data_IF_895277219359
#
_entry.id   IF_895277219359
#
_cell.length_a   1.000
_cell.length_b   1.000
_cell.length_c   1.000
_cell.angle_alpha   90.00
_cell.angle_beta   90.00
_cell.angle_gamma   90.00
#
_symmetry.space_group_name_H-M   'P 1'
#
loop_
_entity.id
_entity.type
_entity.pdbx_description
1 polymer ?
#
# COMPACT_ATOMS: atom_id res chain seq x y z
N UNK A 1 -28.54 36.76 -8.82
CA UNK A 1 -28.12 35.41 -8.45
C UNK A 1 -27.33 34.63 -8.31
N UNK A 2 -26.51 35.20 -7.46
CA UNK A 2 -25.23 35.19 -7.34
C UNK A 2 -24.89 34.62 -5.28
N UNK A 3 -25.37 35.37 -4.72
CA UNK A 3 -25.13 35.25 -3.55
C UNK A 3 -25.56 33.86 -2.69
N UNK A 4 -26.56 33.68 -3.03
CA UNK A 4 -27.48 32.32 -2.72
C UNK A 4 -26.74 30.79 -2.43
N UNK A 5 -25.61 31.11 -4.24
CA UNK A 5 -25.48 29.78 -4.44
C UNK A 5 -23.58 29.50 -3.60
N UNK A 6 -22.89 30.67 -3.61
CA UNK A 6 -21.68 31.10 -2.82
C UNK A 6 -21.87 30.52 -1.28
N UNK A 7 -23.01 31.35 -0.17
CA UNK A 7 -22.98 30.79 0.86
C UNK A 7 -23.63 29.16 0.69
N UNK A 8 -24.31 28.58 -0.22
CA UNK A 8 -24.30 27.02 0.03
C UNK A 8 -22.86 26.99 -0.45
N UNK A 9 -22.25 26.89 -1.27
CA UNK A 9 -20.58 26.37 -1.25
C UNK A 9 -19.80 26.50 -0.01
N UNK A 10 -19.75 27.61 0.81
CA UNK A 10 -19.37 28.12 2.10
C UNK A 10 -19.94 26.93 3.06
N UNK A 11 -21.02 26.91 3.12
CA UNK A 11 -21.35 25.80 4.17
C UNK A 11 -21.15 24.34 4.01
N UNK A 12 -21.22 24.16 2.94
CA UNK A 12 -20.69 22.54 2.06
C UNK A 12 -19.11 22.10 2.89
N UNK A 13 -17.88 23.49 2.65
CA UNK A 13 -16.66 22.99 2.80
C UNK A 13 -16.73 23.43 4.44
N UNK A 14 -17.75 24.44 5.24
CA UNK A 14 -17.34 24.24 6.54
C UNK A 14 -18.00 22.59 7.49
N UNK A 15 -18.92 21.89 6.88
CA UNK A 15 -19.22 20.80 7.27
C UNK A 15 -18.22 19.66 6.83
N UNK A 16 -17.52 19.91 5.33
CA UNK A 16 -16.85 19.02 5.59
C UNK A 16 -15.37 19.12 6.31
N UNK A 17 -14.73 20.47 6.97
CA UNK A 17 -14.15 20.37 7.88
C UNK A 17 -14.55 20.36 8.96
N UNK A 18 -16.10 20.35 9.51
CA UNK A 18 -15.90 20.11 11.05
C UNK A 18 -16.17 18.32 10.70
N UNK A 19 -16.36 17.66 9.94
CA UNK A 19 -16.09 15.96 9.88
C UNK A 19 -14.87 15.32 10.06
N UNK A 20 -13.96 16.19 9.90
CA UNK A 20 -12.66 15.58 9.54
C UNK A 20 -11.71 16.36 10.81
N UNK A 21 -12.02 17.25 11.39
CA UNK A 21 -10.85 17.71 12.16
C UNK A 21 -11.80 17.71 13.96
N UNK A 22 -12.61 16.75 14.00
CA UNK A 22 -12.85 16.47 15.73
C UNK A 22 -12.12 16.26 16.60
N UNK A 23 -11.02 17.04 17.73
CA UNK A 23 -10.21 16.55 18.52
C UNK A 23 -10.65 15.06 19.27
N UNK A 24 -10.12 14.29 19.48
CA UNK A 24 -10.46 12.79 20.45
C UNK A 24 -10.52 13.19 21.98
N UNK A 25 -11.13 13.54 22.57
CA UNK A 25 -10.99 13.70 23.94
C UNK A 25 -10.18 12.54 24.49
N UNK A 26 -9.05 12.60 25.47
CA UNK A 26 -8.40 11.52 26.09
C UNK A 26 -9.56 11.13 27.37
N UNK A 27 -9.93 9.68 27.64
CA UNK A 27 -10.68 9.19 28.89
C UNK A 27 -10.06 8.15 28.82
N UNK A 28 -9.82 7.61 30.07
CA UNK A 28 -9.23 6.70 30.85
C UNK A 28 -10.54 5.83 30.95
N UNK A 29 -10.17 4.04 30.87
CA UNK A 29 -11.10 3.67 31.12
C UNK A 29 -10.99 2.90 32.65
N UNK A 30 -12.16 2.89 33.70
CA UNK A 30 -12.41 2.07 34.86
C UNK A 30 -12.62 0.78 34.66
N UNK A 31 -12.14 -0.13 34.78
CA UNK A 31 -12.75 -1.90 35.41
C UNK A 31 -13.99 -2.07 35.58
N UNK A 32 -14.93 -2.70 35.02
CA UNK A 32 -16.22 -3.74 35.58
C UNK A 32 -15.19 -5.05 35.16
N UNK A 33 -15.88 -6.15 36.32
CA UNK A 33 -15.80 -7.64 35.96
C UNK A 33 -17.13 -8.14 36.11
N UNK A 34 -17.08 -9.44 35.06
CA UNK A 34 -18.40 -10.23 35.57
C UNK A 34 -18.19 -11.78 34.89
N UNK A 35 -18.17 -12.21 35.88
CA UNK A 35 -18.29 -14.26 35.32
C UNK A 35 -19.17 -14.63 34.80
N UNK A 36 -19.20 -15.93 34.06
CA UNK A 36 -19.97 -17.14 34.31
C UNK A 36 -19.08 -18.04 33.22
N UNK A 37 -18.96 -19.28 33.44
CA UNK A 37 -20.15 -20.17 33.83
C UNK A 37 -21.01 -20.98 32.80
N UNK A 38 -19.78 -22.11 31.89
CA UNK A 38 -19.85 -23.53 32.25
C UNK A 38 -20.98 -24.33 31.64
N UNK A 39 -20.33 -25.24 30.24
CA UNK A 39 -20.80 -26.44 30.34
C UNK A 39 -19.79 -27.34 29.76
N UNK A 40 -19.83 -28.35 29.90
CA UNK A 40 -19.01 -29.83 29.27
C UNK A 40 -19.38 -30.06 27.87
N UNK A 41 -18.25 -30.95 27.18
CA UNK A 41 -19.27 -32.05 26.76
C UNK A 41 -18.17 -32.42 26.48
N UNK A 42 -17.90 -34.44 26.41
CA UNK A 42 -17.15 -35.32 26.46
C UNK A 42 -17.20 -36.17 25.40
N UNK A 43 -15.53 -36.52 24.82
CA UNK A 43 -15.75 -37.96 24.41
C UNK A 43 -15.34 -38.34 22.61
N UNK A 44 -14.32 -38.21 22.24
CA UNK A 44 -13.03 -39.77 23.20
C UNK A 44 -12.31 -40.08 21.87
N UNK A 45 -11.36 -40.47 22.00
CA UNK A 45 -10.08 -40.62 21.30
C UNK A 45 -10.45 -42.13 20.35
N UNK A 46 -9.56 -42.24 19.51
CA UNK A 46 -8.81 -43.46 18.92
C UNK A 46 -7.27 -42.84 18.07
N UNK A 47 -6.58 -44.01 18.35
CA UNK A 47 -5.24 -43.65 18.12
C UNK A 47 -4.95 -45.06 16.94
N UNK A 48 -3.77 -44.85 16.09
CA UNK A 48 -3.16 -45.49 15.81
C UNK A 48 -1.81 -44.95 14.52
N UNK A 49 -0.56 -45.76 14.94
CA UNK A 49 0.72 -45.68 14.72
C UNK A 49 1.47 -47.04 14.95
N UNK A 50 2.52 -47.24 14.62
CA UNK A 50 3.41 -46.65 13.00
C UNK A 50 4.18 -47.67 12.64
N UNK A 51 4.82 -48.00 10.92
CA UNK A 51 5.80 -48.70 10.68
C UNK A 51 6.95 -47.53 10.75
N UNK A 52 8.00 -48.52 10.25
CA UNK A 52 9.66 -47.64 10.42
C UNK A 52 10.27 -48.08 8.97
N UNK A 53 11.18 -47.48 7.97
CA UNK A 53 12.43 -47.79 7.52
C UNK A 53 13.04 -46.31 7.29
N UNK A 54 14.69 -46.32 7.67
CA UNK A 54 15.51 -45.55 7.65
C UNK A 54 16.87 -45.55 6.72
N UNK A 55 18.05 -44.63 6.71
CA UNK A 55 18.20 -43.51 6.16
C UNK A 55 19.74 -44.26 4.80
N UNK A 56 20.29 -43.25 4.34
CA UNK A 56 20.98 -42.41 4.53
C UNK A 56 21.30 -40.99 4.19
N UNK A 57 22.65 -40.01 4.58
CA UNK A 57 23.86 -40.08 4.67
C UNK A 57 24.11 -38.69 4.93
N UNK A 58 25.05 -38.65 6.45
CA UNK A 58 25.89 -37.54 6.77
C UNK A 58 27.21 -36.52 5.75
N UNK A 59 27.33 -35.10 5.32
CA UNK A 59 28.56 -34.49 5.30
C UNK A 59 28.34 -33.41 5.66
N UNK A 60 29.35 -33.06 6.63
CA UNK A 60 29.77 -32.07 7.66
C UNK A 60 29.78 -30.34 7.00
N UNK A 61 29.93 -29.43 8.27
CA UNK A 61 30.34 -28.28 8.10
C UNK A 61 31.59 -28.13 7.86
N UNK A 62 32.39 -27.09 7.41
CA UNK A 62 32.19 -25.63 7.05
C UNK A 62 33.71 -24.90 6.38
N UNK A 63 34.00 -23.58 6.16
CA UNK A 63 33.01 -21.90 6.73
C UNK A 63 33.51 -20.97 5.57
N UNK A 64 32.66 -20.10 5.35
CA UNK A 64 32.93 -19.21 5.15
C UNK A 64 33.61 -18.32 4.17
N UNK A 65 32.65 -17.89 3.35
CA UNK A 65 32.70 -15.88 2.42
C UNK A 65 31.48 -15.44 2.06
N UNK A 66 32.10 -14.34 2.33
CA UNK A 66 30.86 -13.21 1.66
C UNK A 66 31.75 -11.59 1.79
N UNK A 67 31.01 -10.71 0.88
CA UNK A 67 30.34 -10.78 -0.42
C UNK A 67 31.06 -9.99 -1.52
N UNK A 68 30.28 -9.78 -2.26
CA UNK A 68 30.13 -8.95 -3.60
C UNK A 68 28.97 -9.02 -4.50
N UNK A 69 27.88 -8.20 -4.80
CA UNK A 69 26.97 -8.26 -5.84
C UNK A 69 27.79 -8.51 -7.01
N UNK A 70 26.67 -9.45 -8.31
CA UNK A 70 26.25 -9.38 -9.22
C UNK A 70 24.81 -9.58 -9.53
N UNK A 71 24.19 -9.24 -10.10
CA UNK A 71 22.81 -9.36 -10.86
C UNK A 71 23.16 -10.59 -11.98
N UNK A 72 22.66 -11.67 -11.49
CA UNK A 72 22.50 -12.62 -12.70
C UNK A 72 21.69 -12.56 -14.03
N UNK A 73 22.01 -12.45 -14.98
CA UNK A 73 21.26 -12.22 -16.02
C UNK A 73 20.34 -12.94 -16.62
N UNK A 74 20.35 -14.18 -15.77
CA UNK A 74 19.16 -15.45 -16.32
C UNK A 74 17.72 -15.37 -15.41
N UNK A 75 17.90 -14.25 -14.66
CA UNK A 75 16.43 -14.44 -13.38
C UNK A 75 15.38 -13.74 -13.96
N UNK A 76 16.07 -12.39 -14.93
CA UNK A 76 15.11 -11.28 -15.51
C UNK A 76 14.27 -11.61 -16.71
N UNK A 77 14.55 -13.06 -17.81
CA UNK A 77 13.81 -13.17 -18.55
C UNK A 77 12.74 -13.49 -18.59
N UNK A 78 12.33 -14.89 -17.35
CA UNK A 78 11.12 -15.16 -17.16
C UNK A 78 10.01 -14.24 -16.82
N UNK A 79 10.33 -13.36 -15.70
CA UNK A 79 9.27 -12.59 -15.73
C UNK A 79 9.00 -11.95 -16.75
N UNK A 80 9.43 -11.61 -17.99
CA UNK A 80 9.28 -10.33 -18.56
C UNK A 80 8.62 -10.94 -20.30
N UNK A 81 8.53 -12.72 -20.18
CA UNK A 81 8.23 -13.16 -21.77
C UNK A 81 6.41 -13.12 -21.33
N UNK A 82 5.86 -13.20 -20.67
CA UNK A 82 3.92 -13.38 -20.50
C UNK A 82 3.87 -12.26 -20.10
N UNK A 83 4.05 -10.92 -20.00
CA UNK A 83 3.36 -9.24 -19.57
C UNK A 83 3.40 -9.04 -21.42
N UNK A 84 1.94 -7.91 -21.16
CA UNK A 84 2.17 -6.74 -21.89
C UNK A 84 3.20 -5.90 -21.95
N UNK A 85 3.33 -5.71 -24.15
CA UNK A 85 4.45 -4.70 -24.20
C UNK A 85 4.88 -3.58 -23.34
N UNK A 86 4.17 -3.33 -22.84
CA UNK A 86 4.29 -1.86 -22.12
C UNK A 86 5.19 -2.04 -20.70
N UNK A 87 5.38 -3.10 -20.49
CA UNK A 87 6.06 -3.41 -19.40
C UNK A 87 7.43 -3.45 -19.35
N UNK A 88 8.11 -3.70 -20.60
CA UNK A 88 9.38 -3.50 -20.73
C UNK A 88 9.97 -1.91 -20.65
N UNK A 89 9.85 -1.10 -21.37
CA UNK A 89 9.63 0.37 -21.63
C UNK A 89 9.27 0.81 -20.29
N UNK A 90 7.99 0.37 -19.37
CA UNK A 90 7.86 1.07 -18.08
C UNK A 90 8.80 0.29 -17.31
N UNK A 91 9.62 -0.97 -17.37
CA UNK A 91 11.28 -1.03 -16.28
C UNK A 91 11.90 -0.36 -16.62
N UNK A 92 12.01 0.24 -17.98
CA UNK A 92 13.29 1.21 -18.61
C UNK A 92 12.87 2.52 -18.20
N UNK A 93 11.22 3.25 -18.17
CA UNK A 93 11.17 4.15 -17.50
C UNK A 93 11.28 4.66 -15.75
N UNK A 94 11.00 3.55 -15.06
CA UNK A 94 10.90 3.41 -13.52
C UNK A 94 12.69 3.18 -13.55
N UNK A 95 13.49 2.45 -13.98
CA UNK A 95 14.82 2.62 -13.96
C UNK A 95 15.65 3.78 -13.64
N UNK A 96 15.30 4.75 -14.63
CA UNK A 96 15.83 5.87 -15.62
C UNK A 96 14.80 7.32 -14.40
N UNK A 97 13.89 7.20 -14.38
CA UNK A 97 13.37 8.41 -13.70
C UNK A 97 13.03 8.17 -12.10
N UNK A 98 13.08 7.07 -11.54
CA UNK A 98 13.18 6.45 -10.08
C UNK A 98 13.96 6.33 -9.18
N UNK A 99 14.16 7.05 -8.31
CA UNK A 99 15.18 6.41 -7.26
C UNK A 99 15.08 5.32 -6.11
N UNK A 100 16.03 5.09 -5.84
CA UNK A 100 15.56 3.92 -4.36
C UNK A 100 15.50 4.54 -3.20
N UNK A 101 14.47 5.87 -2.60
CA UNK A 101 14.06 6.43 -1.97
C UNK A 101 11.83 6.24 -2.80
N UNK A 102 11.91 6.30 -3.97
CA UNK A 102 10.64 5.93 -4.78
C UNK A 102 10.12 7.64 -4.90
N UNK A 103 11.24 8.43 -5.28
CA UNK A 103 10.94 9.92 -5.84
C UNK A 103 11.06 9.97 -7.69
N UNK A 104 10.84 10.81 -7.78
CA UNK A 104 10.77 11.13 -9.29
C UNK A 104 11.27 12.05 -10.11
N UNK A 105 11.99 12.11 -11.00
CA UNK A 105 12.59 13.01 -11.71
C UNK A 105 11.69 13.68 -12.57
N UNK A 106 10.59 14.50 -12.30
CA UNK A 106 9.13 14.72 -12.97
C UNK A 106 9.98 16.02 -13.48
N UNK A 107 10.49 16.34 -13.47
CA UNK A 107 11.99 17.39 -14.26
C UNK A 107 11.70 16.74 -15.47
N UNK A 108 12.72 15.78 -15.36
CA UNK A 108 13.00 15.27 -16.82
C UNK A 108 11.99 14.62 -17.56
N UNK A 109 11.06 13.55 -16.61
CA UNK A 109 10.14 13.03 -16.89
C UNK A 109 9.45 13.57 -18.13
N UNK A 110 8.75 15.17 -17.65
CA UNK A 110 7.67 15.77 -18.37
C UNK A 110 8.68 16.45 -20.03
N UNK A 111 9.92 16.67 -19.80
CA UNK A 111 10.85 16.86 -20.87
C UNK A 111 11.33 15.47 -21.96
N UNK A 112 11.44 14.46 -21.11
CA UNK A 112 11.27 13.07 -22.00
C UNK A 112 9.60 12.48 -22.54
N UNK A 113 8.57 13.03 -22.26
CA UNK A 113 6.79 12.54 -21.87
C UNK A 113 6.71 11.73 -23.00
N UNK A 114 7.32 11.92 -24.45
CA UNK A 114 6.84 10.91 -25.62
C UNK A 114 7.16 9.10 -25.10
N UNK A 115 8.24 9.20 -24.19
CA UNK A 115 8.26 7.72 -23.51
C UNK A 115 6.76 7.45 -23.02
N UNK A 116 6.64 8.18 -22.13
CA UNK A 116 5.56 7.52 -20.96
C UNK A 116 4.18 7.71 -22.08
N UNK A 117 4.02 8.92 -22.96
CA UNK A 117 3.12 8.86 -23.95
C UNK A 117 3.23 7.15 -24.32
N UNK A 118 4.09 6.85 -24.60
CA UNK A 118 3.98 5.37 -25.63
C UNK A 118 3.30 4.26 -24.70
N UNK A 119 4.02 4.08 -23.87
CA UNK A 119 3.54 3.26 -22.65
C UNK A 119 1.74 3.32 -22.34
N UNK A 120 1.36 4.59 -22.52
CA UNK A 120 -0.02 5.12 -22.14
C UNK A 120 -0.72 4.52 -23.37
N UNK A 121 -0.61 4.76 -25.01
CA UNK A 121 -1.07 3.99 -25.49
C UNK A 121 -1.13 2.93 -25.55
N UNK A 122 0.21 1.84 -25.62
CA UNK A 122 -0.01 0.43 -25.68
C UNK A 122 -1.17 -0.15 -24.72
N UNK A 123 -1.03 0.34 -23.40
CA UNK A 123 -2.09 0.45 -22.44
C UNK A 123 -3.29 0.76 -23.01
N UNK A 124 -3.77 1.43 -23.61
CA UNK A 124 -5.14 1.58 -24.28
C UNK A 124 -5.36 0.46 -25.49
N UNK A 125 -4.59 0.25 -25.77
CA UNK A 125 -4.03 -0.63 -27.01
C UNK A 125 -3.95 -2.49 -26.76
N UNK A 126 -4.06 -2.91 -25.05
CA UNK A 126 -4.59 -4.35 -24.89
C UNK A 126 -5.60 -4.27 -25.39
N UNK A 127 -6.04 -5.49 -26.47
CA UNK A 127 -6.92 -6.21 -26.39
C UNK A 127 -8.05 -6.80 -25.02
N UNK A 128 -9.47 -6.24 -25.04
CA UNK A 128 -9.98 -6.78 -24.00
C UNK A 128 -10.40 -7.91 -23.64
N UNK A 129 -10.39 -8.76 -24.80
CA UNK A 129 -10.17 -10.21 -24.38
C UNK A 129 -8.73 -10.89 -23.78
N UNK A 130 -7.86 -10.11 -24.00
CA UNK A 130 -6.61 -10.66 -23.06
C UNK A 130 -6.75 -10.86 -21.89
N UNK A 131 -7.49 -9.69 -21.26
CA UNK A 131 -8.07 -9.67 -19.80
C UNK A 131 -9.16 -10.95 -19.17
N UNK A 132 -9.47 -11.40 -20.51
CA UNK A 132 -10.70 -12.96 -19.86
C UNK A 132 -9.62 -13.71 -19.31
N UNK A 133 -8.40 -14.08 -19.98
CA UNK A 133 -7.56 -15.32 -20.08
C UNK A 133 -6.82 -15.36 -18.53
N UNK A 134 -6.61 -14.21 -17.88
CA UNK A 134 -5.69 -13.52 -17.69
C UNK A 134 -5.99 -13.85 -15.76
N UNK A 135 -5.00 -14.53 -14.99
CA UNK A 135 -5.06 -15.31 -13.92
C UNK A 135 -5.23 -13.68 -12.65
N UNK A 136 -5.94 -13.78 -11.52
CA UNK A 136 -5.77 -13.30 -10.91
C UNK A 136 -4.29 -12.06 -10.61
N UNK A 137 -3.81 -12.85 -10.54
CA UNK A 137 -2.19 -11.86 -9.94
C UNK A 137 -2.03 -11.06 -11.55
N UNK A 138 -1.95 -11.80 -12.78
CA UNK A 138 -1.97 -10.84 -14.25
C UNK A 138 -2.81 -9.45 -14.23
N UNK A 139 -4.24 -9.93 -13.43
CA UNK A 139 -5.27 -8.90 -13.54
C UNK A 139 -4.82 -7.85 -12.55
N UNK A 140 -4.22 -8.19 -11.70
CA UNK A 140 -3.56 -7.18 -10.34
C UNK A 140 -2.61 -6.85 -10.67
N UNK A 141 -1.48 -7.17 -11.50
CA UNK A 141 -0.29 -6.47 -11.80
C UNK A 141 -0.30 -5.63 -12.73
N UNK A 142 -1.57 -5.86 -13.66
CA UNK A 142 -1.78 -4.85 -14.37
C UNK A 142 -2.27 -3.59 -14.32
N UNK A 143 -3.56 -3.72 -13.20
CA UNK A 143 -4.35 -2.38 -12.75
C UNK A 143 -2.93 -1.60 -11.61
N UNK A 144 -2.21 -2.50 -10.88
CA UNK A 144 -1.08 -1.49 -9.93
C UNK A 144 -0.66 -0.73 -10.89
N UNK A 145 0.23 -1.36 -11.99
CA UNK A 145 1.17 -0.49 -12.74
C UNK A 145 0.72 0.62 -13.54
N UNK A 146 -1.07 0.27 -14.01
CA UNK A 146 -1.67 1.22 -14.80
C UNK A 146 -1.97 2.50 -13.77
N UNK A 147 -2.35 2.47 -12.48
CA UNK A 147 -2.51 3.25 -12.18
C UNK A 147 -1.34 4.22 -11.34
N UNK A 148 -0.21 3.60 -11.51
CA UNK A 148 1.01 4.35 -11.27
C UNK A 148 1.53 4.78 -12.32
N UNK A 149 1.25 4.13 -13.70
CA UNK A 149 1.42 4.98 -15.06
C UNK A 149 0.80 6.42 -14.91
N UNK A 150 -1.08 6.13 -14.87
CA UNK A 150 -1.22 7.26 -15.27
C UNK A 150 -1.44 8.55 -13.99
N UNK A 151 -1.07 7.97 -12.83
CA UNK A 151 -0.29 8.94 -11.89
C UNK A 151 0.65 9.58 -12.31
N UNK A 152 1.35 9.10 -12.82
CA UNK A 152 3.09 9.62 -13.62
C UNK A 152 2.68 10.61 -14.80
N UNK A 153 1.51 10.22 -15.44
CA UNK A 153 1.09 10.86 -16.80
C UNK A 153 0.66 12.02 -16.15
N UNK A 154 -0.44 12.03 -15.12
CA UNK A 154 -1.59 12.96 -14.56
C UNK A 154 -0.33 14.24 -13.96
N UNK A 155 1.03 14.15 -13.56
CA UNK A 155 1.71 14.80 -12.79
C UNK A 155 2.17 15.70 -14.20
N UNK A 156 2.95 14.83 -14.61
CA UNK A 156 3.90 15.56 -15.88
C UNK A 156 3.06 16.05 -16.80
N UNK A 157 1.84 15.96 -16.99
CA UNK A 157 0.47 17.23 -17.75
C UNK A 157 0.06 18.24 -17.19
N UNK A 158 0.47 18.41 -15.77
CA UNK A 158 0.14 19.70 -14.94
C UNK A 158 1.82 20.07 -14.37
N UNK A 159 2.72 19.53 -14.34
CA UNK A 159 3.77 19.65 -13.43
C UNK A 159 4.74 21.86 -14.99
N UNK A 160 4.83 21.99 -13.71
CA UNK A 160 5.14 22.14 -12.17
C UNK A 160 3.40 22.45 -11.86
N UNK A 161 2.91 21.96 -10.67
CA UNK A 161 1.94 22.12 -10.50
C UNK A 161 1.36 23.17 -9.75
N UNK A 162 0.54 24.38 -10.23
CA UNK A 162 -0.06 25.00 -9.99
C UNK A 162 -0.36 25.30 -8.53
N UNK A 163 -0.42 25.97 -7.51
CA UNK A 163 -1.50 26.25 -6.35
C UNK A 163 -2.95 27.06 -6.80
N UNK A 164 -3.69 26.03 -6.03
CA UNK A 164 -5.15 26.20 -6.21
C UNK A 164 -5.61 27.56 -4.93
N UNK A 165 -6.62 28.93 -5.08
CA UNK A 165 -6.32 29.81 -3.79
C UNK A 165 -7.38 29.07 -2.66
N UNK A 166 -8.52 28.43 -2.82
CA UNK A 166 -9.10 27.29 -1.79
C UNK A 166 -8.10 26.00 -1.20
N UNK A 167 -6.57 25.77 -1.63
CA UNK A 167 -5.94 24.43 -0.91
C UNK A 167 -4.77 25.44 -0.33
N UNK A 168 -4.69 26.61 -0.04
CA UNK A 168 -3.53 27.61 0.91
C UNK A 168 -2.97 26.72 2.12
N UNK A 169 -3.36 26.19 2.67
CA UNK A 169 -3.37 24.93 3.75
C UNK A 169 -2.18 23.76 3.22
N UNK A 170 -2.07 23.76 1.85
CA UNK A 170 -1.51 22.47 1.36
C UNK A 170 -0.18 23.53 0.42
N UNK A 171 0.65 22.58 0.24
CA UNK A 171 1.92 22.69 0.29
C UNK A 171 2.18 22.92 -1.63
N UNK A 172 2.68 23.66 -1.81
CA UNK A 172 2.79 24.06 -3.64
C UNK A 172 3.14 22.95 -4.31
N UNK A 173 3.58 23.05 -5.75
CA UNK A 173 2.98 21.88 -6.75
C UNK A 173 2.82 20.35 -6.36
N UNK A 174 2.08 20.64 -5.64
CA UNK A 174 1.27 19.05 -5.36
C UNK A 174 0.03 18.25 -5.86
N UNK A 175 0.48 17.14 -5.86
CA UNK A 175 -1.01 16.44 -6.39
C UNK A 175 -2.65 17.00 -6.16
N UNK A 176 -2.45 17.13 -4.98
CA UNK A 176 -3.45 17.96 -4.48
C UNK A 176 -4.38 19.38 -4.54
N UNK A 177 -3.52 20.05 -5.29
CA UNK A 177 -3.85 20.99 -5.91
C UNK A 177 -4.26 21.06 -7.21
N UNK A 178 -4.41 19.62 -8.26
CA UNK A 178 -5.20 19.42 -8.69
C UNK A 178 -6.58 19.15 -8.77
N UNK A 179 -7.25 19.77 -9.35
CA UNK A 179 -8.59 19.68 -9.21
C UNK A 179 -9.44 18.48 -9.52
N UNK A 180 -9.49 17.54 -8.86
CA UNK A 180 -10.56 16.07 -9.22
C UNK A 180 -9.65 15.20 -9.94
N UNK A 181 -7.86 15.27 -9.25
CA UNK A 181 -6.84 14.62 -9.72
C UNK A 181 -7.15 12.89 -9.81
N UNK A 182 -8.05 13.06 -8.77
CA UNK A 182 -8.62 11.25 -8.82
C UNK A 182 -9.68 10.78 -9.57
N UNK A 183 -11.01 11.95 -9.52
CA UNK A 183 -12.30 11.39 -10.10
C UNK A 183 -12.82 12.25 -11.04
N UNK A 184 -11.90 12.96 -11.64
CA UNK A 184 -12.31 14.33 -12.80
C UNK A 184 -11.68 13.78 -13.76
N UNK A 185 -10.11 13.38 -13.55
CA UNK A 185 -9.24 13.45 -15.07
C UNK A 185 -9.76 11.67 -15.22
N UNK A 186 -9.85 11.24 -16.63
CA UNK A 186 -10.40 9.97 -17.04
C UNK A 186 -8.82 9.93 -17.95
N UNK A 187 -8.78 8.47 -18.11
CA UNK A 187 -7.69 7.71 -18.85
C UNK A 187 -7.94 6.36 -19.58
N UNK A 188 -7.87 6.31 -20.74
CA UNK A 188 -7.95 5.49 -21.65
C UNK A 188 -7.66 4.47 -21.05
N UNK A 189 -8.03 3.11 -21.03
CA UNK A 189 -6.94 1.52 -20.49
C UNK A 189 -8.09 1.41 -21.23
N UNK A 190 -7.26 -0.38 -22.22
CA UNK A 190 -8.05 -1.12 -23.37
C UNK A 190 -9.64 -0.26 -23.84
N UNK A 191 -9.09 0.65 -24.24
CA UNK A 191 -10.59 1.61 -25.12
C UNK A 191 -11.40 2.16 -24.72
N UNK A 192 -11.55 2.09 -22.74
CA UNK A 192 -12.40 2.84 -22.15
C UNK A 192 -12.10 3.73 -21.21
N UNK A 193 -12.46 4.25 -20.79
CA UNK A 193 -12.33 5.34 -19.62
C UNK A 193 -12.33 5.19 -18.40
N UNK A 194 -11.10 5.17 -18.04
CA UNK A 194 -11.48 5.00 -16.04
C UNK A 194 -10.56 6.48 -15.20
N UNK A 195 -10.83 6.59 -14.23
CA UNK A 195 -10.34 7.80 -13.26
C UNK A 195 -9.42 7.00 -12.28
N UNK A 196 -8.33 7.31 -11.61
CA UNK A 196 -7.70 6.58 -10.58
C UNK A 196 -8.46 6.53 -9.77
N UNK A 197 -9.61 6.90 -9.72
CA UNK A 197 -10.48 6.39 -8.24
C UNK A 197 -11.06 4.87 -8.79
N UNK A 198 -11.95 4.97 -9.70
CA UNK A 198 -12.47 3.95 -10.47
C UNK A 198 -11.54 2.66 -10.35
N UNK A 199 -10.06 2.85 -10.88
CA UNK A 199 -9.26 1.82 -11.17
C UNK A 199 -9.08 1.10 -9.45
N UNK A 200 -8.29 2.46 -8.55
CA UNK A 200 -8.10 1.57 -7.41
C UNK A 200 -9.03 1.19 -6.45
N UNK A 201 -10.46 2.07 -6.40
CA UNK A 201 -11.55 1.49 -5.63
C UNK A 201 -12.34 0.01 -6.10
N UNK A 202 -12.46 0.53 -7.28
CA UNK A 202 -13.36 -0.46 -8.35
C UNK A 202 -13.14 -1.68 -8.63
N UNK A 203 -11.83 -1.19 -9.59
CA UNK A 203 -10.97 -2.78 -10.24
C UNK A 203 -10.22 -3.09 -9.43
N UNK A 204 -9.37 -2.28 -8.37
CA UNK A 204 -8.57 -2.76 -7.07
C UNK A 204 -8.93 -3.57 -6.07
N UNK A 205 -9.40 -2.81 -5.16
CA UNK A 205 -9.92 -2.56 -3.86
C UNK A 205 -11.59 -3.74 -3.90
N UNK A 206 -12.02 -3.43 -5.00
CA UNK A 206 -13.64 -4.17 -4.74
C UNK A 206 -13.14 -5.71 -5.49
N UNK A 207 -11.97 -6.05 -5.78
CA UNK A 207 -11.95 -7.37 -6.59
C UNK A 207 -11.12 -8.42 -6.25
N UNK A 208 -9.88 -7.60 -5.78
CA UNK A 208 -8.95 -8.30 -5.15
C UNK A 208 -8.64 -8.27 -3.20
N UNK A 209 -9.36 -7.46 -2.53
CA UNK A 209 -9.44 -7.20 -1.50
C UNK A 209 -8.50 -7.41 -0.58
N UNK A 210 -7.19 -6.83 -1.08
CA UNK A 210 -5.88 -6.77 -0.52
C UNK A 210 -5.74 -5.54 -0.42
N UNK A 211 -5.68 -5.34 1.12
CA UNK A 211 -4.80 -3.56 1.41
C UNK A 211 -3.52 -3.92 1.53
N UNK A 212 -2.90 -4.80 0.79
CA UNK A 212 -1.39 -5.02 0.38
C UNK A 212 -1.08 -3.32 -0.52
N UNK A 213 -1.98 -3.53 -1.62
CA UNK A 213 -2.58 -2.35 -3.16
C UNK A 213 -1.75 -1.06 -2.35
N UNK A 214 -2.42 -1.16 -0.66
CA UNK A 214 -2.65 0.46 -0.41
C UNK A 214 -0.58 0.85 -0.59
N UNK A 215 0.15 0.52 -0.29
CA UNK A 215 1.39 0.27 -0.37
C UNK A 215 2.22 0.17 -1.31
N UNK A 216 0.97 -0.41 -2.69
CA UNK A 216 1.97 -0.58 -3.76
C UNK A 216 1.42 0.73 -5.19
N UNK A 217 0.41 1.40 -4.46
CA UNK A 217 -0.44 2.61 -5.75
C UNK A 217 0.63 3.91 -4.97
N UNK A 218 1.00 4.34 -5.51
CA UNK A 218 1.89 5.57 -5.45
C UNK A 218 1.09 7.18 -5.99
N UNK A 219 0.78 7.97 -4.67
CA UNK A 219 0.09 9.09 -4.93
C UNK A 219 0.78 9.95 -5.12
N UNK A 220 1.59 10.15 -5.62
CA UNK A 220 3.05 10.76 -5.97
C UNK A 220 2.83 11.98 -4.66
N UNK A 221 2.84 11.42 -3.47
CA UNK A 221 3.68 12.31 -2.27
C UNK A 221 4.76 11.60 -1.63
N UNK A 222 5.35 12.51 -0.94
CA UNK A 222 5.87 11.90 0.33
C UNK A 222 5.50 11.66 1.27
N UNK A 223 3.80 11.88 1.41
CA UNK A 223 3.24 10.44 2.28
C UNK A 223 3.31 8.99 1.99
N UNK A 224 2.63 9.29 0.68
CA UNK A 224 2.39 8.12 -0.11
C UNK A 224 3.31 6.58 -0.23
N UNK A 225 2.72 5.78 -0.28
CA UNK A 225 3.88 4.56 -0.54
C UNK A 225 5.15 5.00 -1.67
N UNK A 226 5.87 4.01 -1.34
CA UNK A 226 7.44 4.21 -2.56
C UNK A 226 6.67 3.76 -3.33
N UNK A 227 6.89 4.49 -4.79
CA UNK A 227 6.83 3.97 -6.02
C UNK A 227 8.03 3.12 -6.49
N UNK A 228 7.48 1.57 -6.72
CA UNK A 228 8.71 0.98 -6.74
C UNK A 228 9.89 1.17 -8.42
N UNK A 229 10.70 0.92 -8.23
CA UNK A 229 11.69 1.21 -9.60
C UNK A 229 11.75 0.06 -10.62
N UNK A 230 10.62 -0.74 -10.15
CA UNK A 230 10.23 -2.02 -11.30
C UNK A 230 8.91 -1.96 -11.25
N UNK A 231 8.33 -2.78 -12.57
CA UNK A 231 6.80 -3.08 -12.48
C UNK A 231 6.55 -4.17 -11.49
N UNK A 232 5.05 -3.97 -11.31
CA UNK A 232 4.76 -5.20 -10.46
C UNK A 232 4.64 -6.12 -11.65
N UNK A 233 4.93 -7.80 -11.18
CA UNK A 233 4.91 -9.14 -12.30
C UNK A 233 3.68 -10.13 -11.45
N UNK A 234 3.42 -10.79 -12.47
CA UNK A 234 2.40 -11.47 -11.94
C UNK A 234 2.83 -12.81 -11.57
N UNK A 235 4.01 -13.15 -11.54
CA UNK A 235 4.89 -14.49 -10.90
C UNK A 235 5.59 -13.87 -9.48
N UNK A 236 6.02 -12.91 -9.38
CA UNK A 236 6.49 -12.46 -8.31
C UNK A 236 5.43 -11.18 -7.33
N UNK A 237 3.76 -11.19 -7.56
CA UNK A 237 2.89 -10.29 -7.63
C UNK A 237 3.49 -9.84 -5.94
N UNK A 238 3.07 -11.42 -5.28
CA UNK A 238 2.75 -11.33 -3.71
C UNK A 238 4.29 -10.85 -3.13
N UNK A 239 5.33 -11.31 -3.30
CA UNK A 239 6.37 -10.92 -3.10
C UNK A 239 6.54 -9.37 -3.18
N UNK A 240 6.17 -8.67 -4.34
CA UNK A 240 6.72 -7.32 -4.60
C UNK A 240 5.61 -6.97 -3.49
N UNK A 241 4.49 -6.95 -3.13
CA UNK A 241 3.95 -6.78 -2.64
C UNK A 241 3.78 -6.54 -0.98
N UNK A 242 4.32 -7.86 -0.50
CA UNK A 242 5.12 -8.12 0.78
C UNK A 242 6.25 -6.76 1.13
N UNK A 243 7.48 -7.39 0.37
CA UNK A 243 8.15 -6.32 0.13
C UNK A 243 7.84 -4.78 0.03
N UNK A 244 7.12 -4.51 -0.35
CA UNK A 244 6.27 -2.81 -0.37
C UNK A 244 5.90 -2.86 1.36
N UNK A 245 4.91 -3.11 1.64
CA UNK A 245 4.43 -3.32 2.93
C UNK A 245 5.47 -3.10 3.66
N UNK A 246 6.71 -4.06 4.10
CA UNK A 246 7.71 -3.86 4.74
C UNK A 246 8.91 -2.61 4.35
N UNK A 247 9.15 -2.36 3.49
CA UNK A 247 10.20 -1.27 3.13
C UNK A 247 9.63 -0.17 3.30
N UNK A 248 7.93 0.09 3.31
CA UNK A 248 7.33 0.77 3.82
C UNK A 248 6.90 1.32 5.34
N UNK A 249 6.84 0.02 6.31
CA UNK A 249 6.30 0.00 7.60
C UNK A 249 8.19 -0.11 8.47
N UNK A 250 9.20 -0.17 7.84
CA UNK A 250 10.27 0.02 8.29
C UNK A 250 11.10 1.45 7.94
N UNK A 251 9.98 2.35 7.29
CA UNK A 251 10.53 3.74 6.89
C UNK A 251 10.23 4.74 7.82
N UNK A 252 10.30 5.73 7.95
CA UNK A 252 10.69 6.57 8.96
C UNK A 252 8.69 7.61 9.36
N UNK A 253 8.22 7.00 7.67
CA UNK A 253 6.52 7.44 7.60
C UNK A 253 6.16 6.08 7.81
N UNK A 254 5.96 4.87 8.22
CA UNK A 254 5.42 3.67 8.05
C UNK A 254 5.38 3.75 9.65
N UNK A 255 6.30 2.86 10.71
CA UNK A 255 5.59 2.35 11.75
C UNK A 255 7.07 3.04 12.25
N UNK A 256 6.92 3.84 13.85
CA UNK A 256 7.61 4.28 14.62
C UNK A 256 7.25 3.96 16.19
N UNK A 257 8.13 3.62 16.86
CA UNK A 257 7.61 3.66 18.46
C UNK A 257 8.63 4.77 18.97
N UNK A 258 8.17 5.40 19.73
CA UNK A 258 8.48 6.20 20.66
C UNK A 258 8.40 5.93 21.99
N UNK A 259 9.44 5.09 22.38
CA UNK A 259 9.18 3.94 23.88
C UNK A 259 9.10 4.93 25.37
N UNK A 260 10.28 6.22 24.84
CA UNK A 260 10.20 7.42 26.05
C UNK A 260 8.65 7.85 26.55
N UNK A 261 8.24 7.89 25.15
CA UNK A 261 6.88 8.79 25.37
C UNK A 261 5.66 7.67 25.28
N UNK A 262 6.13 6.28 25.55
CA UNK A 262 4.92 5.33 25.03
C UNK A 262 4.20 5.52 24.15
N UNK A 263 4.44 5.74 22.79
CA UNK A 263 3.57 6.15 21.71
C UNK A 263 4.48 5.69 20.33
N UNK A 264 3.00 4.82 20.11
CA UNK A 264 3.27 4.03 18.84
C UNK A 264 2.73 5.03 17.55
N UNK A 265 3.32 5.98 16.82
CA UNK A 265 3.33 6.05 15.11
C UNK A 265 3.09 5.22 14.44
N UNK A 266 1.77 5.37 14.09
CA UNK A 266 1.57 4.94 12.16
C UNK A 266 1.16 5.80 11.22
N UNK A 267 1.62 5.96 10.39
CA UNK A 267 1.13 6.12 8.92
C UNK A 267 -0.47 6.65 9.03
N UNK A 268 -0.65 7.78 8.24
CA UNK A 268 -2.08 7.52 7.67
C UNK A 268 -2.38 7.51 6.42
N UNK A 269 -1.44 6.36 5.80
CA UNK A 269 -2.07 5.54 4.77
C UNK A 269 -2.89 4.37 5.75
N UNK A 270 -2.59 4.17 6.33
CA UNK A 270 -3.80 3.04 7.13
C UNK A 270 -5.54 3.98 7.11
N UNK A 271 -5.69 5.17 8.06
CA UNK A 271 -6.43 6.09 7.80
C UNK A 271 -7.21 5.97 6.44
N UNK A 272 -6.67 6.82 5.33
CA UNK A 272 -7.35 7.06 4.20
C UNK A 272 -7.70 5.75 3.37
N UNK A 273 -7.14 4.36 3.53
CA UNK A 273 -7.62 3.22 3.26
C UNK A 273 -8.66 2.85 4.35
N UNK A 274 -9.38 3.61 5.46
CA UNK A 274 -9.80 2.94 6.74
C UNK A 274 -10.76 1.64 6.71
N UNK A 275 -11.65 1.96 5.86
CA UNK A 275 -12.64 1.18 5.50
C UNK A 275 -11.99 -0.52 4.98
N UNK A 276 -10.89 -0.33 3.91
CA UNK A 276 -10.30 -1.51 3.50
C UNK A 276 -9.30 -2.24 4.73
N UNK A 277 -9.21 -1.89 5.22
CA UNK A 277 -8.30 -2.03 6.37
C UNK A 277 -9.20 -3.16 8.01
N UNK A 278 -10.38 -2.13 7.83
CA UNK A 278 -11.19 -2.72 9.07
C UNK A 278 -11.95 -4.07 8.49
N UNK A 279 -12.22 -4.40 7.24
CA UNK A 279 -13.18 -4.85 6.29
C UNK A 279 -12.49 -6.24 6.77
N UNK A 280 -11.13 -6.24 6.14
CA UNK A 280 -9.89 -7.48 6.35
C UNK A 280 -9.63 -8.14 7.55
N UNK A 281 -9.11 -6.85 8.37
CA UNK A 281 -8.09 -7.24 9.74
C UNK A 281 -9.69 -7.10 10.89
N UNK A 282 -10.31 -6.46 11.10
CA UNK A 282 -11.38 -5.75 12.22
C UNK A 282 -11.64 -7.01 13.15
N UNK A 283 -11.81 -7.96 11.85
CA UNK A 283 -12.60 -9.13 13.08
C UNK A 283 -11.58 -10.23 13.82
N UNK A 284 -9.92 -10.26 13.17
CA UNK A 284 -8.99 -10.40 13.99
C UNK A 284 -9.00 -10.35 15.35
N UNK A 285 -9.18 -10.98 16.74
CA UNK A 285 -8.84 -11.15 17.47
C UNK A 285 -8.11 -11.14 18.62
N UNK A 286 -7.08 -10.49 18.04
CA UNK A 286 -6.15 -9.41 19.08
C UNK A 286 -6.53 -8.33 19.21
N UNK A 287 -5.93 -7.11 20.22
CA UNK A 287 -5.73 -5.98 20.39
C UNK A 287 -7.45 -4.86 20.45
N UNK A 288 -8.54 -6.13 21.33
CA UNK A 288 -9.41 -5.77 21.59
C UNK A 288 -9.65 -4.51 22.24
N UNK A 289 -9.02 -3.86 23.27
CA UNK A 289 -8.80 -2.64 23.99
C UNK A 289 -8.68 -1.90 23.34
N UNK A 290 -8.73 -1.74 22.17
CA UNK A 290 -8.69 -0.56 20.72
C UNK A 290 -9.79 0.08 20.04
N UNK A 291 -9.77 0.65 19.51
CA UNK A 291 -10.79 1.02 18.70
C UNK A 291 -10.43 0.24 17.66
N UNK A 292 -11.42 0.15 16.62
CA UNK A 292 -11.60 -1.11 15.39
C UNK A 292 -10.72 -0.81 14.30
N UNK A 293 -10.87 1.09 14.16
CA UNK A 293 -9.76 1.15 13.06
C UNK A 293 -8.18 0.98 13.82
N UNK A 294 -7.77 1.45 15.07
CA UNK A 294 -6.26 1.05 15.25
C UNK A 294 -6.30 -0.27 15.44
N UNK A 295 -6.91 -1.65 15.83
CA UNK A 295 -7.11 -2.98 16.04
C UNK A 295 -6.72 -3.52 14.61
N UNK A 296 -7.42 -3.27 13.52
CA UNK A 296 -7.42 -3.47 12.31
C UNK A 296 -5.91 -3.01 11.82
N UNK A 297 -5.52 -2.14 12.20
CA UNK A 297 -4.33 -1.39 11.52
C UNK A 297 -2.98 -2.18 12.28
N UNK A 298 -3.06 -2.26 13.79
CA UNK A 298 -2.28 -3.77 14.37
C UNK A 298 -2.42 -4.78 14.06
N UNK A 299 -3.22 -5.82 13.46
CA UNK A 299 -3.77 -6.96 13.11
C UNK A 299 -3.30 -7.13 11.28
N UNK A 300 -3.34 -6.33 11.42
CA UNK A 300 -2.13 -5.99 9.55
C UNK A 300 -1.13 -6.04 9.94
N UNK A 301 -0.23 -5.35 10.66
CA UNK A 301 1.06 -5.02 10.82
C UNK A 301 1.70 -5.80 11.87
N UNK A 302 0.66 -7.20 12.36
CA UNK A 302 0.86 -8.21 13.03
C UNK A 302 0.37 -9.19 12.55
N UNK A 303 0.40 -9.28 11.48
CA UNK A 303 0.14 -10.87 10.88
C UNK A 303 1.21 -11.94 11.12
N UNK A 304 0.70 -12.94 11.63
CA UNK A 304 1.72 -14.11 11.82
C UNK A 304 2.03 -14.83 10.82
N UNK A 305 1.23 -14.97 9.89
CA UNK A 305 0.56 -15.81 8.78
C UNK A 305 1.42 -15.54 7.50
N UNK A 306 2.46 -15.90 7.10
CA UNK A 306 3.06 -16.31 5.39
C UNK A 306 4.10 -16.97 5.65
N UNK A 307 4.79 -16.98 6.80
CA UNK A 307 5.90 -17.72 7.28
C UNK A 307 5.31 -19.01 7.71
N UNK A 308 5.35 -20.01 7.40
CA UNK A 308 5.02 -21.70 8.59
C UNK A 308 6.25 -21.77 9.73
N UNK A 309 6.95 -20.68 10.20
CA UNK A 309 7.98 -21.09 11.37
C UNK A 309 7.15 -20.14 12.42
N UNK A 310 6.51 -18.91 12.22
CA UNK A 310 5.74 -18.44 13.19
C UNK A 310 6.55 -16.66 13.64
N UNK A 311 7.12 -16.30 12.17
CA UNK A 311 8.16 -14.94 12.04
C UNK A 311 6.67 -13.95 11.79
N UNK A 312 6.81 -12.47 12.47
CA UNK A 312 6.16 -11.46 11.34
C UNK A 312 6.50 -11.29 10.21
N UNK A 313 5.89 -11.31 9.19
CA UNK A 313 6.25 -10.75 8.03
C UNK A 313 6.60 -9.36 7.85
N UNK A 314 5.84 -8.39 8.49
CA UNK A 314 6.75 -7.24 8.05
C UNK A 314 7.17 -6.60 9.08
N UNK A 315 7.23 -6.90 10.74
CA UNK A 315 8.27 -6.32 11.38
C UNK A 315 8.98 -6.98 12.34
N UNK A 316 9.70 -6.85 13.18
CA UNK A 316 10.83 -7.47 14.16
C UNK A 316 9.89 -8.03 15.37
N UNK A 317 10.38 -9.15 16.03
CA UNK A 317 9.30 -9.77 17.03
C UNK A 317 9.62 -8.93 17.96
N UNK A 318 10.50 -7.95 18.39
CA UNK A 318 10.38 -7.24 19.30
C UNK A 318 9.33 -6.25 19.28
N UNK A 319 9.30 -5.31 18.51
CA UNK A 319 8.06 -4.61 17.62
C UNK A 319 7.06 -5.34 18.12
N UNK A 320 6.75 -6.66 17.65
CA UNK A 320 5.17 -7.10 17.98
C UNK A 320 5.37 -7.46 19.05
N UNK A 321 6.44 -7.88 20.23
CA UNK A 321 6.25 -8.15 21.57
C UNK A 321 5.50 -7.01 22.46
N UNK A 322 6.47 -5.29 21.78
CA UNK A 322 6.39 -4.29 22.11
C UNK A 322 3.99 -4.06 22.06
N UNK A 323 3.96 -4.40 20.59
CA UNK A 323 2.87 -3.76 20.16
C UNK A 323 1.86 -4.62 21.34
N UNK A 324 2.05 -6.11 21.04
CA UNK A 324 1.33 -6.82 22.20
C UNK A 324 1.19 -6.90 23.30
N UNK A 325 2.22 -6.10 24.21
CA UNK A 325 2.01 -5.69 25.78
C UNK A 325 1.07 -4.63 25.76
N UNK A 326 0.77 -3.55 24.70
CA UNK A 326 0.03 -2.79 24.66
C UNK A 326 -0.49 -1.06 26.20
N UNK A 327 0.79 -1.38 26.09
CA UNK A 327 1.12 0.22 27.64
C UNK A 327 1.56 0.89 26.80
N UNK A 328 1.18 1.69 25.18
CA UNK A 328 1.56 2.79 24.39
C UNK A 328 -0.03 3.72 24.02
N UNK A 329 0.51 4.78 23.94
CA UNK A 329 -0.60 5.41 22.88
C UNK A 329 -0.71 5.08 21.40
N UNK A 330 -1.75 5.29 20.30
CA UNK A 330 -1.13 5.11 19.16
C UNK A 330 -1.74 6.91 18.45
N UNK A 331 -0.98 7.06 17.48
CA UNK A 331 -1.07 8.70 16.86
C UNK A 331 -0.84 8.10 15.55
N UNK A 332 -1.21 8.69 14.58
CA UNK A 332 -1.37 9.03 13.43
C UNK A 332 -0.46 9.92 12.95
N UNK A 333 0.95 9.65 12.03
CA UNK A 333 1.54 11.17 11.72
C UNK A 333 0.98 11.81 10.70
N UNK A 334 0.98 12.52 10.66
CA UNK A 334 0.31 13.60 9.74
C UNK A 334 0.54 13.25 8.03
N UNK A 335 0.20 13.69 6.99
CA UNK A 335 0.40 13.32 5.83
C UNK A 335 1.10 13.89 4.87
N UNK A 336 2.03 13.68 4.37
CA UNK A 336 3.07 14.72 3.83
C UNK A 336 2.92 14.94 2.20
N UNK A 337 2.19 15.82 2.08
CA UNK A 337 1.57 16.12 0.91
C UNK A 337 2.15 17.22 0.01
N UNK A 338 3.85 17.03 0.41
CA UNK A 338 4.33 17.90 -0.79
C UNK A 338 4.52 16.32 -2.00
N UNK A 339 5.22 16.42 -3.22
CA UNK A 339 5.46 15.77 -4.41
C UNK A 339 6.48 14.90 -3.46
N UNK A 340 6.14 13.35 -4.35
CA UNK A 340 7.72 12.75 -3.96
C UNK A 340 8.48 13.06 -4.96
N UNK A 341 9.21 14.25 -5.42
CA UNK A 341 9.98 14.61 -6.52
C UNK A 341 11.32 14.51 -6.22
N UNK A 342 12.32 14.12 -6.63
CA UNK A 342 13.95 14.71 -6.82
C UNK A 342 14.11 15.51 -5.96
N UNK A 343 15.34 16.05 -5.67
CA UNK A 343 15.61 17.23 -5.29
C UNK A 343 16.38 18.35 -6.03
#
# INVERSE_FOLDING_TARGET
MKLKTLISVLLLVAIAAILCNQPVKTVQAAKKSTKSGDTTNKEKTAETKPAKQKPPTDKKLNPQKKPKAANDPLENSEDEENTPAFYKQYKELLATYVDDQGRVDYRMLRRKRAILATIVREIDEVHPAEKISWSRSEKMAFWINTYNIMTLKLIIDEYPIQPVWYMFTYPDNSIIQIPGAWNKKYFKVMGLEYTLREIKDGLLMARFNDPRVCFALSFASVGSAFLRNEPYYPNKLDKQLDDQVKKYLASPKGLKIDKTKKTVHLSNIFNWNRKDFIAKYGDIKKFRNLKPDMQAYLNFVTTDDLLGDGRYLYISEETAKYLKNGDYQIALEPYKWHLNEQP
#
